data_IF_588283275314
#
_entry.id   IF_588283275314
#
_cell.length_a   1.000
_cell.length_b   1.000
_cell.length_c   1.000
_cell.angle_alpha   90.00
_cell.angle_beta   90.00
_cell.angle_gamma   90.00
#
_symmetry.space_group_name_H-M   'P 1'
#
loop_
_entity.id
_entity.type
_entity.pdbx_description
1 polymer ?
#
# COMPACT_ATOMS: atom_id res chain seq x y z
N UNK A 1 14.74 29.35 20.10
CA UNK A 1 13.12 29.33 19.75
C UNK A 1 13.07 29.91 18.40
N UNK A 2 11.92 28.56 18.17
CA UNK A 2 11.77 28.32 16.57
C UNK A 2 10.95 29.74 16.61
N UNK A 3 11.13 29.88 15.60
CA UNK A 3 10.39 31.29 14.88
C UNK A 3 8.87 31.08 14.24
N UNK A 4 8.65 29.82 14.03
CA UNK A 4 7.48 28.99 13.48
C UNK A 4 6.42 28.42 15.17
N UNK A 5 6.82 29.33 16.71
CA UNK A 5 5.81 29.24 17.75
C UNK A 5 4.85 29.76 17.76
N UNK A 6 4.92 31.45 16.91
CA UNK A 6 3.28 31.46 16.86
C UNK A 6 2.56 31.05 16.11
N UNK A 7 2.76 30.11 14.83
CA UNK A 7 1.92 29.43 13.98
C UNK A 7 1.93 28.21 15.21
N UNK A 8 2.35 28.03 15.69
CA UNK A 8 2.01 26.37 16.58
C UNK A 8 0.63 26.86 17.71
N UNK A 9 1.34 28.09 18.39
CA UNK A 9 -0.06 28.43 18.89
C UNK A 9 -1.41 29.37 18.59
N UNK A 10 -1.24 30.15 17.47
CA UNK A 10 -2.57 30.27 16.11
C UNK A 10 -3.10 28.73 16.17
N UNK A 11 -2.42 27.52 15.82
CA UNK A 11 -3.19 25.97 15.51
C UNK A 11 -3.79 25.30 16.72
N UNK A 12 -3.05 25.14 18.17
CA UNK A 12 -3.62 25.14 18.85
C UNK A 12 -5.10 25.76 19.63
N UNK A 13 -4.83 27.38 19.32
CA UNK A 13 -6.07 27.83 19.62
C UNK A 13 -7.11 27.53 18.62
N UNK A 14 -7.41 27.33 17.45
CA UNK A 14 -8.03 26.98 16.90
C UNK A 14 -8.27 25.66 16.42
N UNK A 15 -7.87 25.33 17.36
CA UNK A 15 -8.07 23.15 17.51
C UNK A 15 -9.65 23.27 18.04
N UNK A 16 -10.12 24.02 18.81
CA UNK A 16 -11.58 24.01 19.44
C UNK A 16 -12.69 24.67 18.26
N UNK A 17 -12.36 25.56 17.04
CA UNK A 17 -13.25 26.03 16.22
C UNK A 17 -13.80 24.97 14.79
N UNK A 18 -12.91 23.75 15.16
CA UNK A 18 -13.16 22.82 13.67
C UNK A 18 -11.97 21.49 13.60
N UNK A 19 -11.73 20.80 12.60
CA UNK A 19 -10.95 19.65 12.35
C UNK A 19 -10.15 19.92 11.30
N UNK A 20 -10.26 21.37 10.41
CA UNK A 20 -9.77 21.26 9.40
C UNK A 20 -9.65 23.16 9.00
N UNK A 21 -8.34 23.70 8.81
CA UNK A 21 -8.59 25.12 8.74
C UNK A 21 -7.57 25.58 7.47
N UNK A 22 -7.74 26.40 6.43
CA UNK A 22 -7.37 26.80 5.46
C UNK A 22 -7.03 28.58 6.01
N UNK A 23 -5.74 28.59 5.53
CA UNK A 23 -4.25 29.61 5.69
C UNK A 23 -3.92 29.83 4.92
N UNK A 24 -3.80 31.32 4.46
CA UNK A 24 -3.06 31.48 3.32
C UNK A 24 -2.04 31.88 3.35
N UNK A 25 -0.93 31.84 2.29
CA UNK A 25 0.72 32.18 2.70
C UNK A 25 1.20 33.77 3.66
N UNK A 26 0.39 34.76 3.00
CA UNK A 26 0.63 35.86 3.98
C UNK A 26 -0.43 35.80 5.06
N UNK A 27 -1.29 35.01 6.01
CA UNK A 27 -1.44 35.13 6.57
C UNK A 27 -0.69 34.10 7.65
N UNK A 28 -0.21 32.91 7.27
CA UNK A 28 1.31 32.49 7.48
C UNK A 28 1.84 33.30 7.91
N UNK A 29 2.28 34.10 6.96
CA UNK A 29 3.61 35.41 7.14
C UNK A 29 3.15 36.37 8.47
N UNK A 30 2.10 36.91 8.78
CA UNK A 30 1.49 37.59 9.74
C UNK A 30 1.28 36.85 10.80
N UNK A 31 1.32 35.57 11.07
CA UNK A 31 1.19 34.70 11.98
C UNK A 31 2.70 34.41 12.72
N UNK A 32 3.51 34.70 11.66
CA UNK A 32 4.92 34.40 12.26
C UNK A 32 5.88 35.34 12.47
N UNK A 33 5.21 36.42 12.01
CA UNK A 33 5.67 38.04 11.73
C UNK A 33 7.01 37.93 11.10
N UNK A 34 6.85 37.53 9.91
CA UNK A 34 8.21 37.40 9.07
C UNK A 34 7.93 36.43 7.53
N UNK A 35 8.35 36.77 6.31
CA UNK A 35 7.89 36.46 5.35
C UNK A 35 8.85 35.06 5.08
N UNK A 36 7.90 34.51 4.31
CA UNK A 36 7.60 32.75 3.69
C UNK A 36 9.11 32.70 2.90
N UNK A 37 10.19 31.40 3.10
CA UNK A 37 11.06 31.53 1.99
C UNK A 37 10.14 31.39 0.77
N UNK A 38 11.45 31.76 -0.41
CA UNK A 38 10.66 31.53 -1.81
C UNK A 38 10.27 29.98 -2.06
N UNK A 39 11.01 29.01 -1.48
CA UNK A 39 10.69 27.92 -1.50
C UNK A 39 8.99 27.05 -1.08
N UNK A 40 8.79 28.08 -0.28
CA UNK A 40 7.33 27.70 0.13
C UNK A 40 6.43 28.14 -0.99
N UNK A 41 6.93 28.83 -1.92
CA UNK A 41 5.95 29.78 -2.85
C UNK A 41 5.62 28.68 -3.89
N UNK A 42 7.14 28.07 -4.36
CA UNK A 42 7.36 27.51 -5.47
C UNK A 42 6.97 25.60 -5.23
N UNK A 43 7.55 25.34 -3.79
CA UNK A 43 8.01 23.55 -4.30
C UNK A 43 6.55 23.20 -2.92
N UNK A 44 6.50 22.53 -3.27
CA UNK A 44 5.39 21.13 -2.52
C UNK A 44 6.16 20.91 -1.67
N UNK A 45 6.95 20.64 -1.30
CA UNK A 45 7.90 19.28 -0.69
C UNK A 45 7.73 20.48 0.44
N UNK A 46 8.20 21.54 0.49
CA UNK A 46 8.19 22.39 1.78
C UNK A 46 7.28 22.44 2.63
N UNK A 47 6.01 21.71 2.42
CA UNK A 47 4.67 21.77 3.15
C UNK A 47 4.65 20.47 3.70
N UNK A 48 5.70 19.96 3.50
CA UNK A 48 5.93 18.43 3.90
C UNK A 48 5.63 18.01 5.48
N UNK A 49 4.96 17.34 5.55
CA UNK A 49 4.86 16.93 7.01
C UNK A 49 6.15 15.77 7.64
N UNK A 50 7.30 16.34 7.66
CA UNK A 50 8.56 15.73 7.99
C UNK A 50 8.94 16.39 9.40
N UNK A 51 9.27 15.69 10.55
CA UNK A 51 9.81 16.05 11.73
C UNK A 51 11.33 16.03 11.55
N UNK A 52 11.78 16.49 10.19
CA UNK A 52 13.31 17.11 9.85
C UNK A 52 13.34 18.41 9.99
N UNK A 53 12.10 19.33 9.26
CA UNK A 53 11.89 20.45 8.97
C UNK A 53 11.63 20.97 10.10
N UNK A 54 12.34 21.81 10.43
CA UNK A 54 11.91 23.35 11.68
C UNK A 54 10.56 23.88 11.45
N UNK A 55 10.05 23.98 10.55
CA UNK A 55 8.65 24.68 10.10
C UNK A 55 7.41 23.26 10.45
N UNK A 56 7.82 22.54 9.79
CA UNK A 56 6.32 21.29 9.72
C UNK A 56 6.78 20.41 11.42
N UNK A 57 7.97 20.95 12.40
CA UNK A 57 7.47 20.48 13.59
C UNK A 57 6.37 21.37 14.36
N UNK A 58 6.36 22.42 13.92
CA UNK A 58 5.50 23.23 14.49
C UNK A 58 3.87 22.99 14.36
N UNK A 59 3.70 22.74 13.43
CA UNK A 59 2.36 21.98 13.07
C UNK A 59 2.27 20.78 13.41
N UNK A 60 2.73 19.69 12.96
CA UNK A 60 2.89 18.62 13.87
C UNK A 60 2.59 18.49 15.13
N UNK A 61 3.47 19.08 16.02
CA UNK A 61 3.42 19.18 17.61
C UNK A 61 2.54 20.40 18.06
N UNK A 62 1.79 20.98 17.75
CA UNK A 62 0.32 21.43 17.29
C UNK A 62 -0.52 20.46 17.30
N UNK A 63 -0.43 19.54 17.00
CA UNK A 63 -1.64 18.52 16.97
C UNK A 63 -2.48 18.86 15.67
N UNK A 64 -1.52 19.25 14.24
CA UNK A 64 -2.42 19.51 13.09
C UNK A 64 -1.01 19.27 11.77
N UNK A 65 -1.60 18.73 10.51
CA UNK A 65 -0.61 18.54 9.46
C UNK A 65 -1.40 18.96 8.42
N UNK A 66 -0.33 19.46 7.49
CA UNK A 66 -0.84 19.90 6.18
C UNK A 66 -1.25 18.64 5.27
N UNK A 67 -2.64 19.44 4.94
CA UNK A 67 -3.21 18.11 3.96
C UNK A 67 -3.07 18.23 2.60
N UNK A 68 -3.83 19.29 2.10
CA UNK A 68 -3.64 20.17 1.00
C UNK A 68 -2.74 21.02 0.96
N UNK A 69 -1.70 21.81 -0.13
CA UNK A 69 -1.01 23.32 -1.32
C UNK A 69 -1.75 23.71 -1.71
N UNK A 70 -2.05 24.70 -2.05
CA UNK A 70 -2.93 24.98 -3.08
C UNK A 70 -1.64 26.50 -3.56
N UNK A 71 -0.17 26.20 -4.44
CA UNK A 71 0.57 27.09 -5.14
C UNK A 71 0.04 28.14 -5.48
N UNK A 72 -0.88 27.86 -6.42
CA UNK A 72 -1.23 29.30 -7.38
C UNK A 72 -1.84 30.36 -6.51
N UNK A 73 -3.11 29.48 -5.62
CA UNK A 73 -3.59 30.38 -4.62
C UNK A 73 -2.97 31.46 -3.35
N UNK A 74 -1.85 30.37 -3.30
CA UNK A 74 -1.37 30.89 -2.05
C UNK A 74 -1.82 30.30 -0.68
N UNK A 75 -2.53 29.19 -0.68
CA UNK A 75 -3.19 28.58 0.01
C UNK A 75 -3.05 27.27 0.96
N UNK A 76 -2.70 27.10 2.42
CA UNK A 76 -3.26 25.78 2.98
C UNK A 76 -3.34 25.09 3.66
N UNK A 77 -4.13 23.93 3.31
CA UNK A 77 -5.16 23.41 4.05
C UNK A 77 -4.23 22.16 5.24
N UNK A 78 -4.35 22.99 6.55
CA UNK A 78 -4.13 22.30 7.78
C UNK A 78 -5.17 21.56 8.24
N UNK A 79 -5.17 20.12 8.57
CA UNK A 79 -6.09 19.23 8.97
C UNK A 79 -5.62 19.07 10.55
N UNK A 80 -6.46 18.76 11.68
CA UNK A 80 -6.02 17.82 12.53
C UNK A 80 -5.47 17.00 12.83
N UNK A 81 -4.51 16.67 12.78
CA UNK A 81 -3.59 15.56 13.52
C UNK A 81 -4.22 14.67 14.44
N UNK A 82 -5.40 13.92 14.56
CA UNK A 82 -6.27 13.20 15.34
C UNK A 82 -5.04 12.40 15.84
N UNK A 83 -3.96 12.03 15.62
CA UNK A 83 -2.75 11.20 16.04
C UNK A 83 -2.30 11.90 17.91
N UNK A 84 -2.74 13.45 18.17
CA UNK A 84 -2.36 14.20 19.52
C UNK A 84 -2.78 13.64 20.46
N UNK A 85 -4.07 13.53 20.56
CA UNK A 85 -5.27 13.38 21.52
C UNK A 85 -4.84 11.73 21.83
N UNK A 86 -4.54 11.03 20.90
CA UNK A 86 -4.20 9.16 21.13
C UNK A 86 -3.12 9.22 21.53
N UNK A 87 -1.95 9.99 21.75
CA UNK A 87 0.07 9.46 22.28
C UNK A 87 -0.32 9.72 23.50
N UNK A 88 -1.01 10.44 24.82
CA UNK A 88 -1.17 10.49 26.19
C UNK A 88 -1.77 9.25 26.10
N UNK A 89 -2.75 8.09 25.53
CA UNK A 89 -3.22 7.34 26.26
C UNK A 89 -3.05 5.92 25.32
N UNK A 90 -2.21 5.52 24.07
CA UNK A 90 -2.70 4.81 22.65
C UNK A 90 -1.04 4.03 22.75
N UNK A 91 0.03 4.47 22.73
CA UNK A 91 1.13 3.50 21.96
C UNK A 91 1.03 1.97 22.46
N UNK A 92 0.30 1.42 24.10
CA UNK A 92 0.11 -0.07 23.99
C UNK A 92 -1.13 -0.12 23.31
N UNK A 93 -2.33 0.60 23.07
CA UNK A 93 -3.50 -0.24 22.96
C UNK A 93 -3.46 0.00 21.62
N UNK A 94 -2.73 0.54 20.67
CA UNK A 94 -3.07 0.78 18.96
C UNK A 94 -2.43 -0.43 18.59
N UNK A 95 -0.99 -0.71 19.06
CA UNK A 95 -0.03 -1.68 18.04
C UNK A 95 -1.01 -2.92 18.96
N UNK A 96 -1.47 -3.30 19.78
CA UNK A 96 -2.77 -4.47 20.35
C UNK A 96 -3.83 -4.96 19.42
N UNK A 97 -4.18 -3.67 18.47
CA UNK A 97 -5.41 -3.26 17.99
C UNK A 97 -5.12 -3.90 16.54
N UNK A 98 -4.05 -3.47 16.02
CA UNK A 98 -3.61 -4.27 14.63
C UNK A 98 -2.90 -5.45 14.94
N UNK A 99 -2.35 -5.60 16.14
CA UNK A 99 -1.88 -7.34 16.15
C UNK A 99 -2.82 -8.17 15.59
N UNK A 100 -4.24 -7.89 16.72
CA UNK A 100 -5.57 -8.57 16.48
C UNK A 100 -5.57 -8.86 14.93
N UNK A 101 -5.26 -8.36 13.55
CA UNK A 101 -5.35 -8.35 12.57
C UNK A 101 -4.33 -9.24 11.79
N UNK A 102 -2.79 -9.12 12.49
CA UNK A 102 -1.79 -9.93 12.26
C UNK A 102 -2.33 -11.55 12.29
N UNK A 103 -2.18 -11.28 13.75
CA UNK A 103 -2.99 -12.94 14.07
C UNK A 103 -3.70 -13.21 13.21
N UNK A 104 -4.91 -12.77 13.08
CA UNK A 104 -5.90 -13.53 11.70
C UNK A 104 -5.54 -13.78 10.73
N UNK A 105 -4.69 -12.70 9.77
CA UNK A 105 -4.26 -12.85 8.82
C UNK A 105 -2.84 -14.16 8.73
N UNK A 106 -2.30 -14.25 9.89
CA UNK A 106 -1.13 -15.56 9.82
C UNK A 106 -2.65 -16.98 9.89
N UNK A 107 -3.42 -16.79 10.33
CA UNK A 107 -3.95 -17.85 10.83
C UNK A 107 -5.04 -18.50 9.37
N UNK A 108 -4.90 -17.60 8.62
CA UNK A 108 -5.31 -17.91 6.97
C UNK A 108 -4.80 -19.22 6.68
N UNK A 109 -5.23 -20.36 5.97
CA UNK A 109 -5.30 -21.28 5.26
C UNK A 109 -3.74 -20.90 4.05
N UNK A 110 -3.12 -21.73 3.64
CA UNK A 110 -1.89 -21.24 3.11
C UNK A 110 -2.56 -20.93 1.25
N UNK A 111 -3.26 -21.92 1.48
CA UNK A 111 -3.87 -22.23 -0.39
C UNK A 111 -4.97 -20.38 -0.73
N UNK A 112 -5.15 -19.82 0.91
CA UNK A 112 -5.70 -18.69 0.50
C UNK A 112 -4.89 -17.54 0.25
N UNK A 113 -4.89 -16.89 -1.08
CA UNK A 113 -4.02 -16.42 -1.89
C UNK A 113 -4.26 -14.49 -1.64
N UNK A 114 -5.80 -14.61 -1.61
CA UNK A 114 -6.34 -13.44 -1.47
C UNK A 114 -7.37 -13.29 -0.57
N UNK A 115 -7.52 -11.83 0.17
CA UNK A 115 -8.55 -12.10 0.68
C UNK A 115 -9.10 -10.77 0.93
N UNK A 116 -10.67 -10.25 1.02
CA UNK A 116 -11.62 -8.92 0.88
C UNK A 116 -12.46 -8.74 2.10
N UNK A 117 -11.89 -7.64 2.73
CA UNK A 117 -12.45 -7.31 4.09
C UNK A 117 -13.44 -5.84 3.21
N UNK A 118 -14.45 -6.11 4.24
CA UNK A 118 -14.81 -4.43 4.29
C UNK A 118 -14.11 -3.61 5.39
N UNK A 119 -14.29 -2.69 5.42
CA UNK A 119 -13.97 -1.52 6.98
C UNK A 119 -14.52 -1.80 7.78
N UNK A 120 -15.84 -2.42 7.94
CA UNK A 120 -16.68 -2.86 9.35
C UNK A 120 -16.32 -4.48 9.51
N UNK A 121 -16.17 -5.26 8.87
CA UNK A 121 -15.37 -6.72 9.53
C UNK A 121 -13.68 -6.10 10.16
N UNK A 122 -13.01 -5.44 8.59
CA UNK A 122 -11.74 -5.02 9.75
C UNK A 122 -11.76 -4.63 11.16
N UNK A 123 -13.07 -3.23 10.87
CA UNK A 123 -13.05 -2.73 12.21
C UNK A 123 -13.20 -4.02 13.69
N UNK A 124 -14.50 -5.28 12.90
CA UNK A 124 -14.11 -6.40 13.71
C UNK A 124 -13.45 -6.69 14.43
N UNK A 125 -12.30 -7.18 13.27
CA UNK A 125 -11.49 -7.70 13.49
C UNK A 125 -10.76 -7.18 15.01
N UNK A 126 -9.79 -6.05 14.55
CA UNK A 126 -9.51 -5.53 15.40
C UNK A 126 -9.71 -4.72 16.90
N UNK A 127 -11.23 -4.62 16.88
CA UNK A 127 -12.22 -4.73 17.46
C UNK A 127 -12.24 -3.43 18.05
N UNK A 128 -12.34 -2.39 17.14
CA UNK A 128 -12.14 -1.06 17.02
C UNK A 128 -12.75 -0.47 15.83
N UNK A 129 -13.36 0.63 15.66
CA UNK A 129 -13.97 1.73 14.52
C UNK A 129 -12.57 2.13 13.73
N UNK A 130 -12.47 1.79 12.54
CA UNK A 130 -11.11 2.41 11.54
C UNK A 130 -11.28 3.81 11.84
N UNK A 131 -9.90 4.79 11.97
CA UNK A 131 -10.05 5.72 11.71
C UNK A 131 -10.38 6.66 10.99
N UNK A 132 -11.33 7.80 10.56
CA UNK A 132 -11.70 8.85 9.34
C UNK A 132 -10.32 8.33 8.52
N UNK A 133 -8.88 8.25 8.82
CA UNK A 133 -7.87 8.62 7.69
C UNK A 133 -8.16 7.52 7.09
N UNK A 134 -8.60 6.21 7.36
CA UNK A 134 -8.79 4.96 6.33
C UNK A 134 -9.59 4.85 5.43
N UNK A 135 -11.05 6.05 5.41
CA UNK A 135 -12.08 6.29 4.75
C UNK A 135 -11.74 7.20 3.50
N UNK A 136 -10.89 7.63 3.86
CA UNK A 136 -10.15 9.39 2.97
C UNK A 136 -9.11 9.12 2.33
N UNK A 137 -7.66 8.36 2.95
CA UNK A 137 -6.44 8.52 2.84
C UNK A 137 -5.85 7.39 2.12
N UNK A 138 -6.01 7.35 1.02
CA UNK A 138 -5.31 5.81 0.44
C UNK A 138 -3.85 5.37 0.94
N UNK A 139 -2.95 6.46 1.31
CA UNK A 139 -1.22 6.12 1.95
C UNK A 139 -2.23 5.52 3.49
N UNK A 140 -2.85 5.63 4.18
CA UNK A 140 -3.22 5.02 5.28
C UNK A 140 -2.82 3.56 5.41
N UNK A 141 -3.12 2.45 4.24
CA UNK A 141 -3.56 1.68 3.55
C UNK A 141 -1.68 0.57 2.66
N UNK A 142 -0.99 2.06 3.07
CA UNK A 142 0.44 1.66 2.48
C UNK A 142 0.88 0.35 3.17
N UNK A 143 1.59 -0.43 2.43
CA UNK A 143 2.42 -1.40 2.78
C UNK A 143 4.24 -1.13 3.30
N UNK A 144 4.20 -0.62 4.66
CA UNK A 144 5.02 -0.43 5.02
C UNK A 144 5.15 -0.84 6.71
N UNK A 145 6.62 -0.73 6.89
CA UNK A 145 6.93 -1.24 8.46
C UNK A 145 6.32 -0.24 9.35
N UNK A 146 6.54 1.05 9.08
CA UNK A 146 6.74 2.57 9.25
C UNK A 146 5.51 2.85 10.40
N UNK A 147 3.83 2.40 9.73
CA UNK A 147 2.98 2.76 10.15
C UNK A 147 2.57 1.30 11.55
N UNK A 148 1.70 1.01 12.52
CA UNK A 148 1.36 0.08 13.04
C UNK A 148 0.75 -1.05 12.01
N UNK A 149 -0.52 -0.60 11.79
CA UNK A 149 -1.16 -1.41 10.74
C UNK A 149 -0.77 -1.69 9.09
N UNK A 150 -0.07 -1.05 8.71
CA UNK A 150 1.03 -1.31 7.79
C UNK A 150 2.07 -2.63 8.29
N UNK A 151 2.68 -2.27 9.35
CA UNK A 151 3.35 -3.36 9.67
C UNK A 151 2.60 -4.71 10.06
N UNK A 152 0.99 -4.53 11.04
CA UNK A 152 1.01 -6.08 11.06
C UNK A 152 0.65 -6.41 9.93
N UNK A 153 -0.19 -6.20 8.92
CA UNK A 153 -0.60 -7.26 7.63
C UNK A 153 0.84 -7.43 7.17
N UNK A 154 1.70 -6.55 6.95
CA UNK A 154 3.13 -7.26 6.56
C UNK A 154 3.94 -7.95 7.01
N UNK A 155 4.05 -8.23 8.31
CA UNK A 155 4.49 -8.88 8.83
C UNK A 155 3.78 -10.19 9.10
N UNK A 156 2.75 -10.51 8.86
CA UNK A 156 1.50 -11.92 8.28
C UNK A 156 1.81 -12.11 7.42
N UNK A 157 2.76 -11.48 6.63
CA UNK A 157 2.73 -12.60 5.15
C UNK A 157 2.11 -11.71 4.29
N UNK A 158 1.10 -10.92 4.36
CA UNK A 158 0.44 -10.20 3.20
C UNK A 158 0.60 -8.80 3.20
N UNK A 159 -0.08 -8.20 2.40
CA UNK A 159 -0.10 -6.98 1.38
C UNK A 159 -1.13 -6.53 1.27
N UNK A 160 -1.54 -5.22 0.97
CA UNK A 160 -2.62 -4.68 0.74
C UNK A 160 -2.18 -4.37 -1.19
N UNK A 161 -3.40 -5.14 -1.39
CA UNK A 161 -3.12 -4.92 -3.24
C UNK A 161 -4.29 -3.96 -3.69
N UNK A 162 -4.74 -4.02 -3.23
CA UNK A 162 -6.52 -2.50 -3.71
C UNK A 162 -7.24 -2.54 -2.71
N UNK A 163 -7.43 -1.20 -2.76
CA UNK A 163 -8.65 -0.29 -1.53
C UNK A 163 -9.53 0.10 -2.90
N UNK A 164 -10.85 -0.25 -2.43
CA UNK A 164 -11.94 0.64 -2.55
C UNK A 164 -13.05 1.21 -1.70
N UNK A 165 -11.87 2.66 -1.57
CA UNK A 165 -12.79 3.64 -0.53
C UNK A 165 -14.39 3.68 -1.10
N UNK A 166 -15.07 4.05 -2.20
CA UNK A 166 -16.08 4.36 -2.04
C UNK A 166 -17.45 2.71 -1.53
N UNK A 167 -16.74 1.64 -2.02
CA UNK A 167 -17.05 0.64 -1.47
C UNK A 167 -16.55 0.29 0.04
N UNK A 168 -15.89 0.88 1.01
CA UNK A 168 -15.65 0.50 1.69
C UNK A 168 -14.49 -0.90 2.15
N UNK A 169 -13.99 -1.53 1.20
CA UNK A 169 -13.17 -2.73 0.76
C UNK A 169 -12.08 -2.11 0.36
N UNK A 170 -10.93 -3.40 1.54
CA UNK A 170 -9.46 -3.28 1.26
C UNK A 170 -9.09 -5.63 0.68
N UNK A 171 -8.69 -5.09 -0.48
CA UNK A 171 -7.97 -6.04 -0.68
C UNK A 171 -6.61 -7.02 -0.57
N UNK A 172 -6.57 -7.77 0.42
CA UNK A 172 -5.45 -8.12 0.64
C UNK A 172 -4.82 -9.28 -0.05
N UNK A 173 -3.37 -9.33 -0.64
CA UNK A 173 -2.92 -10.30 -1.49
C UNK A 173 -1.76 -11.13 -0.16
N UNK A 174 -1.61 -11.89 -0.46
CA UNK A 174 0.44 -12.89 0.13
C UNK A 174 1.04 -13.03 -0.31
N UNK A 175 1.90 -12.20 0.22
CA UNK A 175 3.45 -11.62 -0.32
C UNK A 175 4.11 -12.36 -1.14
N UNK A 176 4.31 -12.04 -2.09
CA UNK A 176 5.36 -13.10 -3.27
C UNK A 176 4.35 -14.19 -3.81
N UNK A 177 2.58 -14.13 -3.54
CA UNK A 177 2.16 -15.05 -4.19
C UNK A 177 0.93 -14.19 -4.89
N UNK A 178 1.85 -13.56 -5.98
CA UNK A 178 1.20 -12.50 -6.71
C UNK A 178 1.41 -13.38 -8.22
N UNK A 179 0.81 -14.45 -8.63
CA UNK A 179 1.17 -14.89 -9.88
C UNK A 179 1.17 -14.04 -11.15
N UNK A 180 0.38 -12.99 -10.92
CA UNK A 180 0.56 -11.83 -12.26
C UNK A 180 1.65 -11.21 -12.33
N UNK A 181 2.55 -10.54 -11.15
CA UNK A 181 3.37 -10.16 -11.33
C UNK A 181 4.77 -10.95 -11.45
N UNK A 182 4.45 -12.16 -10.43
CA UNK A 182 5.66 -13.09 -10.56
C UNK A 182 5.78 -13.79 -11.75
N UNK A 183 4.98 -14.09 -12.80
CA UNK A 183 4.95 -14.81 -13.95
C UNK A 183 5.82 -14.11 -14.30
N UNK A 184 5.28 -12.68 -14.73
CA UNK A 184 5.42 -11.32 -16.08
C UNK A 184 6.93 -11.54 -15.31
N UNK A 185 7.27 -11.31 -14.04
CA UNK A 185 9.08 -11.11 -13.76
C UNK A 185 10.09 -12.39 -14.06
N UNK A 186 9.06 -13.45 -13.44
CA UNK A 186 10.14 -14.79 -13.95
C UNK A 186 10.31 -14.74 -15.27
N UNK A 187 9.48 -14.79 -16.15
CA UNK A 187 9.42 -14.79 -17.71
C UNK A 187 9.99 -13.90 -18.69
N UNK A 188 10.37 -12.70 -17.62
CA UNK A 188 11.21 -11.97 -18.36
C UNK A 188 12.19 -12.07 -18.06
N UNK A 189 13.00 -12.80 -16.79
CA UNK A 189 14.39 -13.18 -16.65
C UNK A 189 14.46 -14.82 -17.48
N UNK A 190 13.70 -15.35 -17.42
CA UNK A 190 14.49 -16.49 -18.77
C UNK A 190 14.27 -15.97 -20.31
N UNK A 191 13.88 -14.64 -20.29
CA UNK A 191 14.08 -14.07 -22.11
C UNK A 191 15.21 -12.96 -22.22
N UNK A 192 15.65 -12.87 -20.91
CA UNK A 192 16.59 -11.92 -20.89
C UNK A 192 17.88 -12.47 -20.45
N UNK A 193 17.84 -13.53 -19.70
CA UNK A 193 19.29 -13.85 -19.14
C UNK A 193 19.95 -13.27 -17.89
N UNK A 194 19.68 -11.86 -17.40
CA UNK A 194 20.27 -11.10 -16.81
C UNK A 194 20.11 -10.84 -15.30
N UNK A 195 19.19 -11.45 -14.81
CA UNK A 195 18.68 -11.94 -13.32
C UNK A 195 18.55 -13.25 -12.66
N UNK A 196 18.99 -13.93 -11.83
CA UNK A 196 18.97 -14.94 -11.13
C UNK A 196 18.10 -14.71 -10.00
N UNK A 197 16.75 -14.97 -10.77
CA UNK A 197 15.19 -15.53 -9.97
C UNK A 197 15.45 -16.83 -9.60
N UNK A 198 15.18 -17.26 -8.28
CA UNK A 198 14.91 -18.60 -7.52
C UNK A 198 14.05 -19.09 -8.34
N UNK A 199 13.62 -20.23 -8.77
CA UNK A 199 13.31 -20.79 -9.66
C UNK A 199 11.76 -21.33 -9.21
N UNK A 200 10.24 -21.17 -9.27
CA UNK A 200 9.58 -21.83 -8.76
C UNK A 200 9.51 -23.27 -8.90
N UNK A 201 8.65 -24.18 -8.07
CA UNK A 201 8.55 -25.87 -8.15
C UNK A 201 7.42 -25.84 -8.61
N UNK A 202 7.61 -27.16 -9.23
CA UNK A 202 6.80 -27.60 -10.12
C UNK A 202 5.05 -27.48 -10.25
N UNK A 203 4.87 -27.45 -8.75
CA UNK A 203 3.47 -27.16 -8.26
C UNK A 203 3.24 -25.91 -8.62
N UNK A 204 4.01 -24.99 -8.50
CA UNK A 204 3.98 -23.65 -8.66
C UNK A 204 3.89 -23.18 -10.36
N UNK A 205 4.83 -23.47 -10.82
CA UNK A 205 4.75 -23.67 -12.76
C UNK A 205 3.47 -24.14 -13.23
N UNK A 206 3.19 -25.07 -12.33
CA UNK A 206 1.81 -25.85 -12.83
C UNK A 206 0.48 -24.80 -12.76
N UNK A 207 0.51 -24.57 -11.86
CA UNK A 207 -0.55 -23.10 -11.21
C UNK A 207 -0.46 -21.98 -11.83
N UNK A 208 0.68 -21.41 -12.58
CA UNK A 208 1.23 -20.71 -13.46
C UNK A 208 0.80 -20.34 -14.88
N UNK A 209 1.26 -21.73 -15.38
CA UNK A 209 0.50 -21.93 -16.63
C UNK A 209 -0.77 -22.25 -16.73
N UNK A 210 -1.52 -22.72 -16.52
CA UNK A 210 -2.55 -22.67 -16.19
C UNK A 210 -3.74 -21.78 -15.89
N UNK A 211 -2.93 -20.92 -15.48
CA UNK A 211 -3.16 -19.36 -15.13
C UNK A 211 -3.43 -18.16 -16.48
N UNK A 212 -1.97 -18.56 -16.87
CA UNK A 212 -1.92 -18.11 -18.20
C UNK A 212 -2.73 -18.85 -19.42
N UNK A 213 -2.86 -19.79 -19.93
CA UNK A 213 -4.29 -20.22 -20.26
C UNK A 213 -5.49 -19.94 -20.07
N UNK A 214 -5.71 -19.37 -18.85
CA UNK A 214 -7.31 -18.98 -18.37
C UNK A 214 -7.41 -17.61 -18.69
N UNK A 215 -6.09 -16.55 -18.48
CA UNK A 215 -6.48 -15.34 -18.52
C UNK A 215 -5.93 -15.01 -20.21
N UNK A 216 -5.42 -15.87 -20.82
CA UNK A 216 -5.05 -15.04 -22.46
C UNK A 216 -3.62 -14.88 -22.38
N UNK A 217 -2.47 -15.29 -21.58
CA UNK A 217 -1.52 -15.20 -21.35
C UNK A 217 -0.82 -16.01 -22.08
N UNK A 218 -1.31 -16.59 -23.42
CA UNK A 218 -0.16 -17.74 -23.62
C UNK A 218 0.69 -17.55 -23.90
N UNK A 219 1.91 -16.42 -24.03
CA UNK A 219 3.07 -16.80 -24.59
C UNK A 219 3.65 -16.70 -23.34
N UNK A 220 3.62 -16.29 -21.92
CA UNK A 220 3.87 -16.74 -21.03
C UNK A 220 3.88 -17.83 -20.06
N UNK A 221 2.61 -18.94 -20.65
CA UNK A 221 2.15 -20.21 -20.55
C UNK A 221 3.35 -20.78 -21.15
N UNK A 222 3.42 -20.25 -22.46
CA UNK A 222 4.68 -21.12 -23.37
C UNK A 222 5.82 -21.50 -22.55
N UNK A 223 6.62 -20.28 -22.58
CA UNK A 223 7.52 -19.79 -22.04
C UNK A 223 8.30 -20.62 -20.17
N UNK A 224 6.87 -20.37 -19.78
CA UNK A 224 6.90 -21.23 -18.58
C UNK A 224 7.33 -22.80 -18.67
N UNK A 225 6.03 -23.12 -19.27
CA UNK A 225 6.48 -24.77 -19.66
C UNK A 225 8.32 -25.05 -20.61
N UNK A 226 7.92 -24.18 -21.59
CA UNK A 226 9.56 -24.97 -22.26
C UNK A 226 10.68 -24.59 -21.50
N UNK A 227 11.10 -23.49 -21.06
CA UNK A 227 11.43 -22.61 -19.84
C UNK A 227 11.89 -22.61 -19.24
N UNK A 228 11.02 -22.80 -18.33
CA UNK A 228 10.88 -22.30 -16.83
C UNK A 228 11.39 -23.31 -15.82
N UNK A 229 12.13 -24.70 -16.39
CA UNK A 229 12.45 -25.56 -16.02
C UNK A 229 11.75 -27.02 -15.65
N UNK A 230 10.40 -26.64 -15.69
CA UNK A 230 9.23 -27.54 -15.27
C UNK A 230 9.74 -29.15 -16.10
N UNK A 231 9.53 -30.13 -15.05
CA UNK A 231 10.24 -31.13 -15.19
C UNK A 231 9.04 -31.97 -14.82
N UNK A 232 7.98 -33.12 -15.72
CA UNK A 232 7.41 -33.77 -15.85
C UNK A 232 7.45 -35.41 -14.82
N UNK A 233 8.61 -35.53 -14.75
CA UNK A 233 9.46 -36.60 -14.08
C UNK A 233 9.33 -36.22 -12.35
N UNK A 234 8.63 -35.19 -12.18
CA UNK A 234 8.75 -34.89 -10.51
C UNK A 234 7.18 -34.60 -9.97
N UNK A 235 6.17 -34.73 -10.80
CA UNK A 235 5.01 -34.64 -10.87
C UNK A 235 4.60 -35.38 -11.02
N UNK A 236 2.39 -35.86 -10.26
CA UNK A 236 2.21 -37.01 -10.64
C UNK A 236 1.36 -37.44 -11.95
N UNK A 237 1.48 -38.07 -12.49
CA UNK A 237 0.46 -38.29 -14.22
C UNK A 237 -0.47 -37.72 -14.32
N UNK A 238 -1.84 -37.39 -13.83
CA UNK A 238 -2.60 -36.36 -13.72
C UNK A 238 -2.17 -34.88 -13.96
N UNK A 239 -1.48 -34.49 -12.96
CA UNK A 239 -0.48 -32.81 -13.25
C UNK A 239 0.15 -32.80 -14.18
N UNK A 240 0.73 -34.25 -14.95
CA UNK A 240 1.72 -33.76 -16.15
C UNK A 240 0.51 -33.97 -16.95
N UNK A 241 -0.12 -34.43 -17.37
CA UNK A 241 -1.50 -34.97 -18.65
C UNK A 241 -1.72 -33.03 -18.56
N UNK A 242 -2.25 -32.64 -17.24
CA UNK A 242 -2.36 -31.31 -17.07
C UNK A 242 -2.23 -29.95 -17.30
N UNK A 243 -0.55 -30.48 -17.15
CA UNK A 243 0.60 -29.64 -17.67
C UNK A 243 0.38 -29.23 -19.32
N UNK A 244 0.60 -30.66 -20.01
CA UNK A 244 0.79 -30.76 -21.48
C UNK A 244 -0.18 -30.14 -21.81
N UNK A 245 -1.88 -30.51 -21.66
CA UNK A 245 -3.35 -29.57 -21.72
C UNK A 245 -3.25 -27.96 -21.91
N UNK A 246 -2.65 -27.63 -21.05
CA UNK A 246 -2.41 -25.95 -20.44
C UNK A 246 -1.42 -26.00 -21.80
N UNK A 247 -0.61 -26.18 -22.07
CA UNK A 247 0.82 -26.09 -22.90
C UNK A 247 0.17 -26.07 -24.40
N UNK A 248 -0.56 -27.26 -24.54
CA UNK A 248 -0.62 -27.27 -26.19
C UNK A 248 -2.08 -26.32 -26.29
N UNK A 249 -3.24 -25.83 -25.41
CA UNK A 249 -3.94 -24.74 -25.72
C UNK A 249 -3.10 -23.28 -25.81
N UNK A 250 -2.14 -23.10 -24.86
CA UNK A 250 -1.21 -22.00 -25.15
C UNK A 250 -0.36 -21.72 -26.44
N UNK A 251 0.03 -22.91 -27.05
CA UNK A 251 0.91 -23.13 -28.04
C UNK A 251 -0.19 -22.44 -29.45
N UNK A 252 -1.15 -23.43 -29.35
CA UNK A 252 -2.26 -22.90 -30.73
C UNK A 252 -2.76 -21.80 -31.26
N UNK A 253 -3.36 -21.70 -29.73
CA UNK A 253 -3.88 -20.02 -29.90
C UNK A 253 -2.42 -18.70 -30.41
N UNK A 254 -1.22 -19.05 -30.12
CA UNK A 254 -0.18 -18.34 -30.29
C UNK A 254 0.04 -18.37 -31.92
N UNK A 255 -0.43 -19.66 -32.31
CA UNK A 255 -0.75 -19.84 -33.90
C UNK A 255 -1.79 -19.02 -34.47
N UNK A 256 -3.29 -18.94 -33.99
CA UNK A 256 -4.14 -18.72 -34.53
C UNK A 256 -4.11 -17.56 -35.22
N UNK A 257 -3.52 -16.53 -35.27
CA UNK A 257 -3.30 -15.40 -36.36
C UNK A 257 -2.25 -15.17 -36.51
N UNK A 258 -0.85 -15.44 -36.67
CA UNK A 258 0.04 -15.77 -37.64
C UNK A 258 0.29 -16.53 -38.58
N UNK A 259 -0.97 -16.50 -39.61
CA UNK A 259 -0.92 -16.63 -41.00
C UNK A 259 -0.72 -15.37 -41.87
#
# INVERSE_FOLDING_TARGET
MSKYIPLKEYLVAKSQEGDHITITFKDVEKIIKEALPKTAYIDRPWWANTQRSNHAKAWLSAGWKVDKVNLKKGEVLFMKNIGTATNLLSDWSLKGSYSRLGSFLEKMPDDQEQLALSFEELGKIIQRKLPRTAYIDRPWWANTKASPQGRSWTAAGWNVANIYLKAETVVFRRKGKDPLWSIHRYVKSLMEKNTIINRPDNNTLLKWIGLCRRIGWFFEGTVLYERGGFSLDSIGEIQATEAEEHYAICKRELKKYCK
#
